data_IF_169346896380
#
_entry.id   IF_169346896380
#
_cell.length_a   1.000
_cell.length_b   1.000
_cell.length_c   1.000
_cell.angle_alpha   90.00
_cell.angle_beta   90.00
_cell.angle_gamma   90.00
#
_symmetry.space_group_name_H-M   'P 1'
#
loop_
_entity.id
_entity.type
_entity.pdbx_description
1 polymer ?
#
# COMPACT_ATOMS: atom_id res chain seq x y z
N UNK A 1 -0.08 25.48 9.71
CA UNK A 1 -1.14 24.08 10.25
C UNK A 1 -1.63 22.98 9.37
N UNK A 2 -0.59 21.95 9.56
CA UNK A 2 -1.15 21.28 7.97
C UNK A 2 -2.28 20.14 9.01
N UNK A 3 -3.41 20.37 8.54
CA UNK A 3 -4.61 19.78 8.77
C UNK A 3 -4.43 18.49 8.11
N UNK A 4 -3.63 17.30 8.73
CA UNK A 4 -3.86 15.87 8.23
C UNK A 4 -5.21 15.25 8.80
N UNK A 5 -6.05 15.65 7.63
CA UNK A 5 -7.02 14.78 8.15
C UNK A 5 -6.80 13.82 8.15
N UNK A 6 -7.56 12.80 9.28
CA UNK A 6 -6.83 11.20 9.06
C UNK A 6 -7.62 10.66 8.06
N UNK A 7 -6.90 10.51 7.16
CA UNK A 7 -7.72 9.60 5.71
C UNK A 7 -6.95 8.38 6.02
N UNK A 8 -7.68 7.18 6.48
CA UNK A 8 -7.49 6.30 6.56
C UNK A 8 -6.96 5.52 5.94
N UNK A 9 -5.71 5.19 5.61
CA UNK A 9 -4.46 4.57 4.63
C UNK A 9 -4.98 3.06 5.05
N UNK A 10 -5.38 2.05 3.73
CA UNK A 10 -5.46 0.90 3.20
C UNK A 10 -4.09 -0.01 2.81
N UNK A 11 -3.59 -0.87 3.88
CA UNK A 11 -2.28 -1.42 3.03
C UNK A 11 -3.34 -2.78 2.94
N UNK A 12 -3.30 -3.31 1.36
CA UNK A 12 -3.89 -4.53 0.60
C UNK A 12 -2.65 -5.24 0.31
N UNK A 13 -2.39 -6.80 -0.02
CA UNK A 13 -1.00 -7.46 -0.66
C UNK A 13 -1.99 -8.10 -1.81
N UNK A 14 -3.54 -8.37 -1.96
CA UNK A 14 -3.70 -8.66 -3.27
C UNK A 14 -4.42 -7.14 -4.13
N UNK A 15 -4.14 -7.15 -6.10
CA UNK A 15 -4.14 -6.55 -6.55
C UNK A 15 -5.64 -6.56 -6.33
N UNK A 16 -6.29 -7.46 -6.91
CA UNK A 16 -8.21 -8.07 -6.92
C UNK A 16 -8.76 -7.41 -5.98
N UNK A 17 -8.31 -7.58 -4.52
CA UNK A 17 -9.04 -7.07 -3.03
C UNK A 17 -8.90 -5.93 -3.53
N UNK A 18 -7.67 -4.94 -3.57
CA UNK A 18 -7.75 -3.34 -3.93
C UNK A 18 -8.71 -2.82 -4.81
N UNK A 19 -8.80 -3.50 -6.34
CA UNK A 19 -9.71 -2.95 -7.17
C UNK A 19 -11.04 -2.95 -6.49
N UNK A 20 -11.83 -4.04 -5.54
CA UNK A 20 -12.72 -4.30 -5.00
C UNK A 20 -13.11 -3.45 -4.38
N UNK A 21 -11.77 -2.95 -2.99
CA UNK A 21 -12.68 -1.90 -2.36
C UNK A 21 -12.45 -0.70 -3.49
N UNK A 22 -11.35 -0.25 -4.06
CA UNK A 22 -11.81 0.94 -4.33
C UNK A 22 -13.25 1.11 -5.48
N UNK A 23 -13.93 0.08 -6.39
CA UNK A 23 -14.75 -0.13 -6.49
C UNK A 23 -15.74 0.04 -5.56
N UNK A 24 -15.84 -0.40 -4.48
CA UNK A 24 -17.04 -0.36 -3.26
C UNK A 24 -16.86 1.20 -2.71
N UNK A 25 -15.75 1.64 -2.69
CA UNK A 25 -15.70 3.06 -2.31
C UNK A 25 -16.53 4.23 -3.35
N UNK A 26 -15.90 3.86 -4.32
CA UNK A 26 -16.48 4.33 -5.88
C UNK A 26 -18.03 4.64 -5.49
N UNK A 27 -18.61 3.63 -5.63
CA UNK A 27 -20.14 3.37 -5.49
C UNK A 27 -20.61 4.17 -4.02
N UNK A 28 -20.26 4.31 -2.89
CA UNK A 28 -20.63 4.72 -1.94
C UNK A 28 -20.38 5.67 -1.52
N UNK A 29 -20.13 6.80 -2.19
CA UNK A 29 -20.72 8.35 -1.60
C UNK A 29 -19.31 8.83 -0.39
N UNK A 30 -18.48 7.83 -0.12
CA UNK A 30 -17.21 7.96 0.68
C UNK A 30 -16.69 8.49 0.32
N UNK A 31 -15.35 9.29 1.25
CA UNK A 31 -13.98 9.50 0.83
C UNK A 31 -12.97 8.54 0.31
N UNK A 32 -12.55 8.39 -1.32
CA UNK A 32 -11.37 7.55 -1.18
C UNK A 32 -10.44 7.34 -0.72
N UNK A 33 -10.04 6.38 0.64
CA UNK A 33 -8.94 6.12 0.83
C UNK A 33 -7.64 6.00 0.41
N UNK A 34 -6.57 6.47 0.69
CA UNK A 34 -5.31 5.91 0.18
C UNK A 34 -4.66 4.67 0.58
N UNK A 35 -5.13 3.73 -0.94
CA UNK A 35 -4.70 2.82 -1.11
C UNK A 35 -3.61 2.15 -1.58
N UNK A 36 -2.66 1.55 -1.09
CA UNK A 36 -1.19 1.28 -1.12
C UNK A 36 -1.52 -0.24 -1.10
N UNK A 37 -0.49 -0.88 -2.30
CA UNK A 37 -0.51 -2.09 -2.22
C UNK A 37 0.58 -2.99 -3.21
N UNK A 38 1.08 -3.93 -2.51
CA UNK A 38 2.10 -5.06 -2.41
C UNK A 38 2.42 -5.70 -3.93
N UNK A 39 1.54 -5.29 -5.16
CA UNK A 39 1.30 -5.95 -6.24
C UNK A 39 3.12 -6.34 -6.93
N UNK A 40 3.27 -7.33 -7.04
CA UNK A 40 4.36 -7.95 -7.38
C UNK A 40 5.65 -7.20 -7.51
N UNK A 41 5.87 -6.02 -7.20
CA UNK A 41 7.05 -5.35 -7.59
C UNK A 41 6.91 -5.13 -9.24
N UNK A 42 5.41 -5.36 -10.04
CA UNK A 42 5.84 -5.50 -11.37
C UNK A 42 5.10 -4.06 -11.38
N UNK A 43 5.82 -3.11 -12.22
CA UNK A 43 5.43 -1.75 -12.81
C UNK A 43 3.94 -2.14 -13.20
N UNK A 44 3.01 -1.99 -12.86
CA UNK A 44 1.62 -1.89 -13.41
C UNK A 44 1.45 -0.46 -13.19
N UNK A 45 0.93 0.22 -14.54
CA UNK A 45 0.89 1.91 -14.07
C UNK A 45 -0.30 2.21 -14.08
N UNK A 46 -1.21 1.82 -12.98
CA UNK A 46 -2.15 2.09 -12.18
C UNK A 46 -2.58 3.43 -11.81
N UNK A 47 -2.59 4.51 -11.49
CA UNK A 47 -2.30 5.20 -10.93
C UNK A 47 -3.17 5.75 -9.59
N UNK A 48 -4.67 4.62 -9.71
CA UNK A 48 -5.64 4.51 -8.86
C UNK A 48 -5.05 3.90 -7.58
N UNK A 49 -4.09 3.39 -7.51
CA UNK A 49 -3.42 2.48 -6.18
C UNK A 49 -1.73 3.45 -6.49
N UNK A 50 -1.15 3.49 -5.17
CA UNK A 50 0.13 3.96 -4.38
C UNK A 50 0.64 2.77 -4.40
N UNK A 51 1.83 2.74 -5.10
CA UNK A 51 2.78 1.71 -4.72
C UNK A 51 3.71 1.71 -4.54
N UNK A 52 3.88 0.38 -3.36
CA UNK A 52 5.22 0.13 -2.13
C UNK A 52 5.46 -0.61 -2.33
N UNK A 53 6.88 -0.69 -2.14
CA UNK A 53 8.19 -1.64 -2.67
C UNK A 53 8.48 -1.90 -0.95
N UNK A 54 8.13 -3.34 -0.77
CA UNK A 54 9.12 -3.78 0.27
C UNK A 54 11.02 -4.24 -0.04
N UNK A 55 11.74 -3.06 0.42
CA UNK A 55 12.90 -3.34 0.05
C UNK A 55 13.20 -4.41 1.15
N UNK A 56 13.27 -5.56 0.43
CA UNK A 56 13.73 -6.91 1.14
C UNK A 56 15.03 -7.22 1.17
N UNK A 57 15.71 -6.66 0.25
CA UNK A 57 17.24 -5.77 0.67
C UNK A 57 17.66 -5.69 2.15
N UNK A 58 16.94 -4.64 2.35
CA UNK A 58 17.40 -3.79 3.63
C UNK A 58 16.35 -4.45 4.68
N UNK A 59 15.44 -5.14 4.86
CA UNK A 59 15.37 -6.10 5.75
C UNK A 59 15.95 -7.19 6.16
N UNK A 60 16.47 -7.82 4.70
CA UNK A 60 17.39 -9.06 5.11
C UNK A 60 18.73 -8.48 5.96
N UNK A 61 19.54 -7.43 5.81
CA UNK A 61 20.38 -6.78 6.44
C UNK A 61 19.91 -6.94 7.29
N UNK A 62 19.05 -6.14 8.11
CA UNK A 62 18.70 -5.88 9.38
C UNK A 62 18.77 -6.91 10.40
N UNK A 63 17.88 -8.10 9.69
CA UNK A 63 17.87 -9.32 9.98
C UNK A 63 18.89 -10.45 10.34
N UNK A 64 19.88 -10.22 9.54
CA UNK A 64 21.49 -10.43 9.47
C UNK A 64 22.08 -10.45 10.72
N UNK A 65 22.21 -8.72 10.49
CA UNK A 65 22.56 -7.79 11.72
C UNK A 65 22.46 -7.97 12.95
N UNK A 66 21.12 -8.37 13.03
CA UNK A 66 20.33 -9.01 14.80
C UNK A 66 21.12 -10.29 14.97
N UNK A 67 21.07 -11.16 14.01
CA UNK A 67 21.62 -12.94 14.34
C UNK A 67 23.23 -12.51 14.79
N UNK A 68 24.07 -11.33 14.50
CA UNK A 68 25.34 -10.75 14.59
C UNK A 68 25.66 -11.13 15.86
N UNK A 69 24.42 -10.49 17.05
CA UNK A 69 24.98 -10.26 18.10
C UNK A 69 24.32 -11.42 18.80
#
# INVERSE_FOLDING_TARGET
>A
MAHIENISALFISSFETAKLIHNAFYFSDKPLPKIYTFYHNSFNDDNRFIQYSLDYGYISQQLLAKKKK
#
